data_IF_967977963632
#
_entry.id   IF_967977963632
#
_cell.length_a   1.000
_cell.length_b   1.000
_cell.length_c   1.000
_cell.angle_alpha   90.00
_cell.angle_beta   90.00
_cell.angle_gamma   90.00
#
_symmetry.space_group_name_H-M   'P 1'
#
loop_
_entity.id
_entity.type
_entity.pdbx_description
1 polymer ?
#
# COMPACT_ATOMS: atom_id res chain seq x y z
N UNK A 1 30.38 14.52 -22.46
CA UNK A 1 30.71 13.40 -21.73
C UNK A 1 29.69 13.59 -20.55
N UNK A 2 28.64 12.23 -20.91
CA UNK A 2 27.30 12.31 -20.04
C UNK A 2 27.94 12.03 -18.31
N UNK A 3 27.66 13.28 -17.53
CA UNK A 3 27.63 12.70 -15.90
C UNK A 3 26.74 12.34 -15.84
N UNK A 4 26.86 11.34 -15.34
CA UNK A 4 26.64 10.06 -14.70
C UNK A 4 26.20 10.20 -13.36
N UNK A 5 25.21 10.06 -12.98
CA UNK A 5 25.00 9.76 -11.42
C UNK A 5 25.20 9.38 -10.63
N UNK A 6 25.99 9.93 -9.85
CA UNK A 6 27.01 9.00 -8.88
C UNK A 6 26.53 8.54 -7.79
N UNK A 7 25.83 9.29 -7.82
CA UNK A 7 24.80 9.28 -5.79
C UNK A 7 23.31 8.94 -6.18
N UNK A 8 22.89 7.66 -5.06
CA UNK A 8 22.28 7.26 -5.05
C UNK A 8 21.70 6.83 -3.65
N UNK A 9 20.50 7.18 -3.58
CA UNK A 9 19.19 6.01 -2.28
C UNK A 9 18.86 5.58 -2.42
N UNK A 10 19.14 4.32 -1.71
CA UNK A 10 18.53 2.78 -1.48
C UNK A 10 17.84 2.87 -0.40
N UNK A 11 16.17 3.20 -0.42
CA UNK A 11 15.53 2.72 0.69
C UNK A 11 14.83 1.77 0.67
N UNK A 12 15.11 1.11 1.22
CA UNK A 12 14.37 -0.37 1.12
C UNK A 12 13.68 -0.03 2.13
N UNK A 13 11.88 -0.93 2.21
CA UNK A 13 11.35 -1.13 2.61
C UNK A 13 11.57 -2.57 3.49
N UNK A 14 10.97 -3.09 4.97
CA UNK A 14 11.41 -3.94 5.09
C UNK A 14 10.84 -5.12 4.55
N UNK A 15 10.81 -6.31 3.62
CA UNK A 15 10.59 -7.14 3.13
C UNK A 15 10.47 -8.97 4.00
N UNK A 16 9.20 -9.81 4.49
CA UNK A 16 9.78 -11.20 4.39
C UNK A 16 9.36 -11.83 3.38
N UNK A 17 10.12 -12.59 2.99
CA UNK A 17 9.60 -13.41 1.57
C UNK A 17 9.69 -15.09 1.79
N UNK A 18 8.61 -15.59 1.65
CA UNK A 18 8.73 -17.11 1.35
C UNK A 18 7.54 -17.58 1.35
N UNK A 19 7.17 -18.69 1.12
CA UNK A 19 6.06 -19.81 1.15
C UNK A 19 5.51 -19.16 2.85
N UNK A 20 4.33 -19.56 2.81
CA UNK A 20 3.40 -19.12 4.27
C UNK A 20 3.90 -17.91 5.32
N UNK A 21 4.65 -17.41 4.66
CA UNK A 21 4.79 -15.70 5.52
C UNK A 21 4.09 -15.29 6.20
N UNK A 22 2.50 -15.20 5.38
CA UNK A 22 1.17 -14.60 6.06
C UNK A 22 0.96 -15.62 7.56
N UNK A 23 1.35 -16.78 7.41
CA UNK A 23 1.22 -17.79 8.79
C UNK A 23 1.69 -16.70 9.72
N UNK A 24 2.53 -15.93 9.83
CA UNK A 24 3.82 -15.26 10.75
C UNK A 24 3.07 -13.59 10.80
N UNK A 25 2.15 -13.27 10.39
CA UNK A 25 1.28 -11.82 10.43
C UNK A 25 1.01 -11.25 11.73
N UNK A 26 0.69 -11.96 12.45
CA UNK A 26 0.28 -11.91 13.84
C UNK A 26 1.34 -11.74 14.79
N UNK A 27 2.73 -12.38 14.58
CA UNK A 27 4.16 -12.37 15.53
C UNK A 27 4.32 -11.20 14.99
N UNK A 28 4.10 -11.08 13.73
CA UNK A 28 5.05 -9.79 13.35
C UNK A 28 4.26 -7.91 13.86
N UNK A 29 2.64 -8.45 13.93
CA UNK A 29 2.09 -7.14 14.41
C UNK A 29 2.44 -7.10 16.06
N UNK A 30 2.50 -8.42 16.51
CA UNK A 30 2.93 -8.47 18.51
C UNK A 30 4.31 -7.64 18.35
N UNK A 31 5.14 -7.86 17.36
CA UNK A 31 6.35 -7.91 17.65
C UNK A 31 6.64 -5.93 17.05
N UNK A 32 5.33 -5.44 15.97
CA UNK A 32 5.49 -4.05 15.94
C UNK A 32 4.96 -2.94 17.49
N UNK A 33 4.27 -3.93 18.65
CA UNK A 33 3.72 -3.96 19.60
C UNK A 33 2.04 -2.91 19.23
N UNK A 34 1.42 -3.62 18.38
CA UNK A 34 0.01 -3.46 17.51
C UNK A 34 -0.62 -4.29 18.79
N UNK A 35 -1.98 -3.86 19.27
CA UNK A 35 -2.72 -4.18 19.90
C UNK A 35 -4.37 -4.65 19.12
N UNK A 36 -4.49 -3.26 18.15
CA UNK A 36 -6.02 -3.21 17.79
C UNK A 36 -5.32 -2.61 16.40
N UNK A 37 -5.94 -3.51 15.44
CA UNK A 37 -5.65 -2.94 14.06
C UNK A 37 -7.01 -2.67 13.36
N UNK A 38 -6.83 -2.14 12.00
CA UNK A 38 -7.76 -2.20 11.00
C UNK A 38 -7.23 -2.93 9.54
N UNK A 39 -8.09 -4.17 9.78
CA UNK A 39 -7.38 -4.84 8.53
C UNK A 39 -8.35 -4.52 6.81
N UNK A 40 -7.68 -3.86 6.18
CA UNK A 40 -7.83 -3.95 5.21
C UNK A 40 -8.07 -4.70 3.76
N UNK A 41 -9.38 -4.85 3.23
CA UNK A 41 -9.45 -6.14 2.09
C UNK A 41 -10.63 -5.66 0.61
N UNK A 42 -10.63 -6.23 0.02
CA UNK A 42 -11.83 -6.46 -0.69
C UNK A 42 -12.44 -7.18 -1.10
N UNK A 43 -13.73 -7.16 -1.52
CA UNK A 43 -14.62 -8.46 -1.38
C UNK A 43 -14.12 -9.43 -1.63
N UNK A 44 -13.45 -10.03 -2.47
CA UNK A 44 -13.23 -10.75 -3.70
C UNK A 44 -11.84 -11.40 -2.39
N UNK A 45 -11.07 -10.78 -2.39
CA UNK A 45 -9.83 -11.56 -1.28
C UNK A 45 -10.32 -12.00 0.10
N UNK A 46 -11.67 -10.89 0.34
CA UNK A 46 -12.23 -11.38 1.93
C UNK A 46 -12.51 -12.59 1.96
N UNK A 47 -12.79 -13.79 0.83
CA UNK A 47 -13.30 -14.92 0.52
C UNK A 47 -12.13 -16.13 0.44
N UNK A 48 -10.88 -15.49 0.41
CA UNK A 48 -9.68 -16.44 -0.15
C UNK A 48 -8.95 -16.70 1.13
N UNK A 49 -7.46 -17.54 1.34
CA UNK A 49 -7.32 -18.66 2.28
C UNK A 49 -5.97 -17.28 2.36
N UNK A 50 -5.92 -16.32 1.75
CA UNK A 50 -4.61 -14.71 2.46
C UNK A 50 -5.61 -13.98 3.39
N UNK A 51 -6.55 -14.17 3.20
CA UNK A 51 -7.41 -13.71 3.99
C UNK A 51 -7.60 -14.06 5.60
N UNK A 52 -8.30 -15.41 5.06
CA UNK A 52 -8.62 -16.44 6.20
C UNK A 52 -6.83 -16.44 7.31
N UNK A 53 -6.09 -16.72 6.52
CA UNK A 53 -4.88 -16.96 7.13
C UNK A 53 -4.55 -15.28 7.39
N UNK A 54 -4.52 -14.35 7.39
CA UNK A 54 -4.11 -13.29 8.14
C UNK A 54 -5.12 -13.36 9.53
N UNK A 55 -6.51 -13.53 9.50
CA UNK A 55 -7.15 -12.99 10.26
C UNK A 55 -7.25 -14.54 11.88
N UNK A 56 -7.09 -15.62 11.05
CA UNK A 56 -6.02 -16.61 12.28
C UNK A 56 -5.25 -16.18 12.55
N UNK A 57 -4.02 -15.83 12.07
CA UNK A 57 -3.04 -15.47 12.88
C UNK A 57 -2.87 -14.53 13.98
N UNK A 58 -3.37 -13.40 13.07
CA UNK A 58 -4.20 -11.85 14.09
C UNK A 58 -4.38 -12.47 15.22
N UNK A 59 -6.09 -13.44 15.27
CA UNK A 59 -6.30 -14.17 16.72
C UNK A 59 -5.64 -14.99 17.50
N UNK A 60 -4.64 -15.77 16.86
CA UNK A 60 -3.60 -16.50 17.79
C UNK A 60 -2.61 -15.63 18.14
N UNK A 61 -2.47 -14.55 18.07
CA UNK A 61 -1.32 -13.38 18.63
C UNK A 61 -2.21 -12.73 19.39
N UNK A 62 -3.78 -13.17 19.62
CA UNK A 62 -3.99 -12.01 20.47
C UNK A 62 -4.33 -10.49 19.96
N UNK A 63 -4.16 -10.10 18.83
CA UNK A 63 -4.65 -8.90 18.04
C UNK A 63 -5.90 -9.06 17.92
N UNK A 64 -6.25 -7.55 18.56
CA UNK A 64 -7.69 -7.38 17.98
C UNK A 64 -7.73 -6.63 16.88
N UNK A 65 -8.88 -6.85 15.92
CA UNK A 65 -9.08 -6.69 14.67
C UNK A 65 -10.59 -6.18 14.37
N UNK A 66 -10.47 -4.89 13.41
CA UNK A 66 -12.20 -4.53 12.65
C UNK A 66 -11.49 -4.99 11.67
N UNK A 67 -12.89 -5.10 10.42
CA UNK A 67 -12.33 -5.64 9.48
C UNK A 67 -12.58 -4.19 8.04
N UNK A 68 -11.93 -3.98 7.18
CA UNK A 68 -12.96 -2.66 6.40
C UNK A 68 -12.90 -3.59 4.83
N UNK A 69 -13.74 -3.78 4.40
CA UNK A 69 -14.00 -4.87 3.25
C UNK A 69 -14.21 -3.91 1.74
N UNK A 70 -14.69 -2.91 2.33
CA UNK A 70 -15.26 -1.91 1.19
C UNK A 70 -14.21 -1.05 -0.27
N UNK A 71 -12.82 -1.84 -0.21
CA UNK A 71 -12.13 -1.22 -0.85
C UNK A 71 -12.37 -1.41 -2.37
N UNK A 72 -12.31 -0.23 -3.18
CA UNK A 72 -12.85 -0.37 -4.63
C UNK A 72 -11.31 -1.18 -5.20
N UNK A 73 -11.71 -1.91 -6.04
CA UNK A 73 -10.52 -1.73 -7.37
C UNK A 73 -10.79 -0.56 -8.26
N UNK A 74 -9.22 0.24 -7.97
CA UNK A 74 -9.09 1.41 -8.90
C UNK A 74 -9.85 2.39 -8.30
N UNK A 75 -8.75 2.72 -6.75
CA UNK A 75 -9.34 3.08 -6.26
C UNK A 75 -9.91 5.04 -6.68
N UNK A 76 -11.02 5.11 -6.19
CA UNK A 76 -11.60 6.58 -6.56
C UNK A 76 -11.02 7.99 -4.85
N UNK A 77 -11.09 8.87 -5.12
CA UNK A 77 -11.55 10.28 -4.15
C UNK A 77 -12.47 8.97 -2.74
N UNK A 78 -13.94 8.99 -3.31
CA UNK A 78 -15.19 8.76 -2.49
C UNK A 78 -14.60 7.36 -1.47
N UNK A 79 -14.13 6.59 -2.50
CA UNK A 79 -13.95 5.06 -2.11
C UNK A 79 -12.33 5.46 -0.93
N UNK A 80 -11.65 6.25 -1.47
CA UNK A 80 -10.47 6.31 -0.39
C UNK A 80 -11.22 7.25 0.67
N UNK A 81 -11.82 7.77 0.85
CA UNK A 81 -12.57 9.10 1.83
C UNK A 81 -13.26 7.85 2.90
N UNK A 82 -14.08 6.94 2.26
CA UNK A 82 -14.90 5.66 3.27
C UNK A 82 -13.65 4.74 3.85
N UNK A 83 -12.59 4.70 3.43
CA UNK A 83 -11.51 4.04 3.86
C UNK A 83 -10.36 4.91 5.18
N UNK A 84 -11.03 6.14 4.76
CA UNK A 84 -9.70 6.84 5.82
C UNK A 84 -11.08 7.53 7.03
N UNK A 85 -12.59 7.32 6.63
CA UNK A 85 -13.37 7.45 7.73
C UNK A 85 -13.48 6.14 9.05
N UNK A 86 -13.65 4.96 7.85
CA UNK A 86 -13.27 3.67 8.66
C UNK A 86 -12.13 3.88 9.79
N UNK A 87 -10.92 4.30 9.38
CA UNK A 87 -9.60 4.30 10.15
C UNK A 87 -9.54 5.83 10.94
N UNK A 88 -10.47 6.33 11.02
CA UNK A 88 -10.72 7.19 12.32
C UNK A 88 -12.05 6.70 12.99
N UNK A 89 -12.44 6.07 12.42
CA UNK A 89 -14.00 5.84 13.47
C UNK A 89 -13.50 4.81 15.06
N UNK A 90 -12.21 4.76 15.20
CA UNK A 90 -12.00 4.20 15.76
C UNK A 90 -10.33 4.03 16.56
N UNK A 91 -9.86 3.96 18.07
CA UNK A 91 -8.24 3.79 17.61
C UNK A 91 -7.45 2.53 17.40
N UNK A 92 -6.76 2.95 16.38
CA UNK A 92 -5.91 1.49 15.85
C UNK A 92 -4.61 1.59 16.29
N UNK A 93 -3.69 0.87 16.55
CA UNK A 93 -2.86 1.01 16.80
C UNK A 93 -1.79 1.11 15.28
N UNK A 94 -2.29 0.39 14.55
CA UNK A 94 -1.47 0.04 13.52
C UNK A 94 -2.60 -0.25 11.78
N UNK A 95 -2.10 -0.67 10.66
CA UNK A 95 -3.22 -0.98 9.97
C UNK A 95 -2.27 -2.20 9.07
N UNK A 96 -3.46 -3.51 9.05
CA UNK A 96 -2.91 -4.38 7.92
C UNK A 96 -3.70 -4.46 6.52
N UNK A 97 -2.93 -4.74 5.27
CA UNK A 97 -3.28 -4.73 4.26
C UNK A 97 -3.31 -6.33 3.81
N UNK A 98 -4.50 -6.59 3.29
CA UNK A 98 -4.26 -8.17 2.81
C UNK A 98 -4.72 -8.03 1.10
N UNK A 99 -4.27 -7.93 0.01
CA UNK A 99 -5.23 -7.51 -1.31
C UNK A 99 -4.42 -6.99 -2.72
N UNK A 100 -4.39 -6.60 -3.40
CA UNK A 100 -3.65 -5.95 -4.63
C UNK A 100 -3.39 -4.74 -4.34
N UNK A 101 -2.75 -4.49 -4.76
CA UNK A 101 -2.16 -2.72 -5.48
C UNK A 101 -3.17 -1.86 -4.30
N UNK A 102 -4.76 -2.16 -4.91
CA UNK A 102 -5.56 -1.16 -4.72
C UNK A 102 -5.90 -0.85 -3.10
N UNK A 103 -5.91 -2.26 -2.72
CA UNK A 103 -6.35 -2.32 -0.95
C UNK A 103 -4.84 -2.11 -0.25
N UNK A 104 -3.46 -2.40 -0.63
CA UNK A 104 -2.32 -1.18 -0.16
C UNK A 104 -2.41 0.16 -0.36
N UNK A 105 -2.91 0.56 -1.40
CA UNK A 105 -3.02 2.41 -1.46
C UNK A 105 -3.90 2.98 -0.37
N UNK A 106 -4.95 2.11 -0.28
CA UNK A 106 -6.11 2.55 -0.06
C UNK A 106 -6.07 2.36 1.34
N UNK A 107 -5.12 1.30 2.17
CA UNK A 107 -4.61 1.51 3.68
C UNK A 107 -3.52 2.72 3.81
N UNK A 108 -2.76 2.92 3.06
CA UNK A 108 -1.87 4.34 2.81
C UNK A 108 -2.25 5.42 3.27
N UNK A 109 -3.55 5.67 2.33
CA UNK A 109 -4.20 6.81 2.28
C UNK A 109 -4.76 6.70 3.80
N UNK A 110 -5.66 5.88 3.88
CA UNK A 110 -6.35 5.89 5.04
C UNK A 110 -5.65 5.87 6.35
N UNK A 111 -4.61 5.41 6.40
CA UNK A 111 -3.08 5.44 7.55
C UNK A 111 -2.78 7.00 7.62
N UNK A 112 -2.44 7.66 6.61
CA UNK A 112 -2.00 9.10 5.98
C UNK A 112 -2.98 10.21 6.82
N UNK A 113 -4.54 9.72 6.34
CA UNK A 113 -5.21 10.60 6.68
C UNK A 113 -6.24 10.89 8.50
N UNK A 114 -5.78 9.29 8.74
CA UNK A 114 -6.26 8.97 10.16
C UNK A 114 -5.00 9.42 11.09
N UNK A 115 -3.88 9.53 11.17
CA UNK A 115 -2.93 10.09 11.68
C UNK A 115 -2.58 11.32 11.36
N UNK A 116 -2.45 11.83 10.53
CA UNK A 116 -2.60 13.61 9.81
C UNK A 116 -3.63 13.77 9.11
N UNK A 117 -4.95 13.97 9.79
CA UNK A 117 -6.12 14.72 9.66
C UNK A 117 -6.10 16.21 8.46
N UNK A 118 -5.82 16.07 7.62
CA UNK A 118 -6.27 17.36 6.43
C UNK A 118 -7.48 17.17 5.48
N UNK A 119 -7.41 18.41 4.75
CA UNK A 119 -8.08 18.31 3.48
C UNK A 119 -7.56 17.38 2.65
N UNK A 120 -8.49 16.53 1.58
CA UNK A 120 -8.63 15.76 0.77
C UNK A 120 -6.89 15.32 -0.18
N UNK A 121 -7.09 17.23 -1.11
CA UNK A 121 -6.31 17.64 -2.11
C UNK A 121 -4.74 18.20 -1.08
N UNK A 122 -5.11 18.39 0.11
CA UNK A 122 -3.62 18.39 0.41
C UNK A 122 -2.62 17.96 0.55
N UNK A 123 -2.69 16.42 0.90
CA UNK A 123 -1.14 15.43 0.32
C UNK A 123 -1.09 15.22 -0.96
N UNK A 124 -2.20 15.19 -2.02
CA UNK A 124 -2.17 14.37 -3.44
C UNK A 124 -1.02 15.93 -3.90
N UNK A 125 -0.63 14.64 -4.76
CA UNK A 125 0.36 15.19 -5.80
C UNK A 125 -0.17 16.47 -6.60
N UNK A 126 0.86 17.34 -6.96
CA UNK A 126 0.72 18.72 -7.77
C UNK A 126 0.43 17.75 -9.15
N UNK A 127 -0.31 18.71 -10.17
CA UNK A 127 -1.22 20.22 -9.76
C UNK A 127 -2.78 20.20 -9.36
N UNK A 128 -3.17 18.56 -9.02
CA UNK A 128 -4.39 18.26 -8.96
C UNK A 128 -4.30 18.79 -7.48
N UNK A 129 -3.47 18.36 -6.64
CA UNK A 129 -3.61 18.41 -5.24
C UNK A 129 -2.43 19.83 -4.26
N UNK A 130 -2.23 19.93 -3.43
CA UNK A 130 -1.17 20.64 -3.27
C UNK A 130 0.36 20.47 -2.90
N UNK A 131 0.19 18.74 -2.80
CA UNK A 131 1.64 18.22 -2.60
C UNK A 131 2.51 18.13 -1.45
N UNK A 132 1.57 18.57 -0.15
CA UNK A 132 2.33 19.37 1.20
C UNK A 132 2.97 17.39 1.36
N UNK A 133 4.07 17.88 2.25
CA UNK A 133 4.69 16.84 2.75
C UNK A 133 4.23 16.49 3.81
N UNK A 134 4.39 15.36 4.16
CA UNK A 134 3.72 14.24 5.37
C UNK A 134 4.29 14.69 6.45
N UNK A 135 3.42 15.54 7.54
CA UNK A 135 4.23 16.02 8.64
C UNK A 135 5.16 15.12 9.75
N UNK A 136 4.72 13.84 9.90
CA UNK A 136 5.84 13.07 10.60
C UNK A 136 5.10 11.54 10.42
N UNK A 137 5.73 10.42 10.75
CA UNK A 137 5.50 9.09 11.14
C UNK A 137 3.90 8.88 11.26
N UNK A 138 3.81 7.79 10.49
CA UNK A 138 2.62 7.50 10.00
C UNK A 138 2.43 5.97 11.28
N UNK A 139 1.30 5.32 11.52
CA UNK A 139 1.16 4.23 12.01
C UNK A 139 1.65 3.22 11.66
N UNK A 140 2.31 1.99 12.01
CA UNK A 140 2.62 0.87 11.52
C UNK A 140 1.64 0.51 10.47
N UNK A 141 2.03 -0.08 9.23
CA UNK A 141 1.52 -0.67 9.01
C UNK A 141 2.51 -2.12 7.81
N UNK A 142 1.11 -3.01 8.00
CA UNK A 142 1.80 -4.36 7.31
C UNK A 142 1.01 -4.37 6.10
N UNK A 143 1.91 -4.82 4.67
CA UNK A 143 1.13 -5.10 3.50
C UNK A 143 1.32 -6.32 3.18
N UNK A 144 0.11 -6.99 2.72
CA UNK A 144 0.43 -8.77 2.09
C UNK A 144 -0.20 -8.11 0.98
N UNK A 145 0.75 -8.73 -0.22
CA UNK A 145 0.28 -8.37 -1.94
C UNK A 145 -0.31 -9.71 -1.95
N UNK A 146 -1.54 -9.69 -2.55
CA UNK A 146 -2.01 -11.12 -3.46
C UNK A 146 -2.47 -10.71 -5.00
N UNK A 147 -1.44 -9.38 -5.83
CA UNK A 147 -0.69 -9.94 -6.89
C UNK A 147 0.72 -9.77 -6.99
N UNK A 148 1.08 -9.92 -7.88
CA UNK A 148 2.33 -9.78 -8.28
C UNK A 148 2.73 -8.50 -9.63
N UNK A 149 3.11 -7.69 -9.25
CA UNK A 149 2.86 -6.22 -10.29
C UNK A 149 3.45 -5.10 -9.46
N UNK A 150 2.49 -4.38 -8.46
CA UNK A 150 2.32 -2.96 -8.16
C UNK A 150 3.57 -2.29 -7.31
N UNK A 151 4.15 -3.49 -6.58
CA UNK A 151 4.98 -3.47 -6.08
C UNK A 151 4.48 -2.47 -4.82
N UNK A 152 3.33 -2.04 -4.29
CA UNK A 152 3.10 -1.57 -3.48
C UNK A 152 3.48 -1.82 -2.04
N UNK A 153 3.57 -2.73 -1.52
CA UNK A 153 4.01 -2.86 -0.15
C UNK A 153 5.63 -2.40 0.25
N UNK A 154 6.44 -2.43 -1.21
CA UNK A 154 7.85 -1.77 -1.47
C UNK A 154 7.63 -0.28 -1.71
N UNK A 155 6.79 0.44 -1.33
CA UNK A 155 6.52 1.56 -2.07
C UNK A 155 5.73 2.57 -1.46
N UNK A 156 6.42 4.16 -1.46
CA UNK A 156 5.72 5.58 -0.96
C UNK A 156 4.76 5.92 -1.85
N UNK A 157 3.58 5.15 -2.56
CA UNK A 157 2.99 6.06 -3.35
C UNK A 157 1.75 5.22 -2.89
N UNK A 158 0.64 6.12 -3.10
CA UNK A 158 -0.77 5.57 -3.08
C UNK A 158 -1.62 6.02 -4.59
N UNK A 159 -1.94 5.27 -5.02
CA UNK A 159 -2.71 5.86 -6.42
C UNK A 159 -4.18 5.65 -6.31
N UNK A 160 -5.07 6.83 -7.40
CA UNK A 160 -6.36 6.80 -7.44
C UNK A 160 -7.20 7.51 -8.52
N UNK A 161 -7.92 7.27 -8.75
CA UNK A 161 -8.43 7.91 -9.86
C UNK A 161 -9.06 8.90 -9.27
N UNK A 162 -8.83 10.72 -9.90
CA UNK A 162 -9.92 11.74 -9.26
C UNK A 162 -10.82 11.51 -10.78
N UNK A 163 -12.26 10.92 -10.13
CA UNK A 163 -13.33 11.08 -11.17
C UNK A 163 -13.75 12.53 -11.69
N UNK A 164 -13.30 13.38 -10.86
CA UNK A 164 -14.00 14.80 -11.30
C UNK A 164 -13.01 15.26 -12.79
N UNK A 165 -11.54 14.66 -12.38
CA UNK A 165 -10.89 15.55 -13.59
C UNK A 165 -10.45 14.55 -14.95
N UNK A 166 -10.85 13.09 -14.40
CA UNK A 166 -10.57 12.26 -15.22
C UNK A 166 -9.07 11.92 -15.62
N UNK A 167 -8.60 12.30 -14.40
CA UNK A 167 -7.01 11.89 -14.31
C UNK A 167 -6.74 10.99 -13.01
N UNK A 168 -5.56 10.36 -13.71
CA UNK A 168 -5.31 9.37 -12.80
C UNK A 168 -3.87 10.15 -11.93
N UNK A 169 -4.00 10.06 -10.33
CA UNK A 169 -3.34 10.80 -9.62
C UNK A 169 -2.68 10.05 -8.44
N UNK A 170 -1.73 10.31 -7.36
CA UNK A 170 -1.98 9.86 -6.14
C UNK A 170 -1.24 11.02 -4.79
N UNK A 171 -0.82 10.07 -4.05
CA UNK A 171 -0.04 11.00 -2.67
C UNK A 171 1.29 9.99 -3.11
N UNK A 172 2.38 10.84 -3.17
CA UNK A 172 3.70 10.68 -3.30
C UNK A 172 5.21 10.28 -2.21
N UNK A 173 4.83 9.79 -1.33
CA UNK A 173 5.90 10.47 0.34
C UNK A 173 6.59 9.24 0.73
N UNK A 174 7.64 9.09 1.17
CA UNK A 174 8.47 8.14 1.88
C UNK A 174 8.09 7.52 2.79
N UNK A 175 6.88 8.44 3.62
CA UNK A 175 6.39 7.51 4.81
C UNK A 175 5.28 7.13 4.80
N UNK A 176 4.62 6.71 3.93
CA UNK A 176 3.95 6.08 3.36
C UNK A 176 3.90 4.67 2.88
N UNK A 177 5.20 4.16 2.97
CA UNK A 177 5.91 3.11 2.86
C UNK A 177 5.87 2.61 3.81
N UNK A 178 4.94 0.86 3.52
CA UNK A 178 4.69 0.05 4.83
C UNK A 178 5.87 -0.15 5.93
N UNK A 179 5.61 -0.66 7.02
CA UNK A 179 6.24 -1.00 7.95
C UNK A 179 7.25 -1.99 7.71
N UNK A 180 6.47 -3.45 6.97
CA UNK A 180 6.41 -4.47 6.62
C UNK A 180 5.38 -4.77 5.53
N UNK A 181 6.19 -5.49 4.12
CA UNK A 181 5.72 -6.24 3.75
C UNK A 181 6.11 -7.44 3.57
N UNK A 182 4.93 -8.16 3.44
CA UNK A 182 5.13 -10.13 3.84
C UNK A 182 4.66 -10.53 2.27
N UNK A 183 5.65 -11.15 1.36
CA UNK A 183 5.75 -11.58 -0.20
C UNK A 183 5.30 -12.74 0.17
N UNK A 184 4.49 -13.85 0.03
CA UNK A 184 3.91 -14.83 0.17
C UNK A 184 3.69 -15.53 -1.18
N UNK A 185 4.57 -16.01 -2.15
CA UNK A 185 3.74 -16.69 -2.88
C UNK A 185 2.51 -17.23 -3.17
N UNK A 186 2.32 -18.17 -1.81
CA UNK A 186 1.16 -19.00 -1.67
C UNK A 186 -0.11 -18.03 -1.73
N UNK A 187 -0.33 -17.01 -1.35
CA UNK A 187 -1.19 -16.12 -1.83
C UNK A 187 -1.56 -15.37 -3.74
N UNK A 188 -0.84 -16.07 -4.18
CA UNK A 188 -0.65 -15.93 -5.41
C UNK A 188 -1.71 -17.39 -6.42
N UNK A 189 -1.67 -18.90 -5.73
CA UNK A 189 -1.98 -19.74 -6.22
C UNK A 189 -3.66 -19.09 -6.66
N UNK A 190 -4.34 -18.86 -5.91
CA UNK A 190 -5.89 -18.36 -6.87
C UNK A 190 -6.24 -16.92 -7.51
N UNK A 191 -4.58 -16.41 -7.80
CA UNK A 191 -4.79 -15.63 -8.91
C UNK A 191 -5.31 -15.91 -10.38
N UNK A 192 -6.75 -15.54 -11.08
CA UNK A 192 -7.04 -15.55 -11.88
C UNK A 192 -5.92 -15.44 -12.83
N UNK A 193 -6.14 -15.95 -14.30
CA UNK A 193 -5.12 -15.92 -15.20
C UNK A 193 -5.21 -14.66 -15.69
N UNK A 194 -6.17 -14.16 -16.13
CA UNK A 194 -5.75 -12.42 -16.43
C UNK A 194 -5.08 -10.94 -15.46
N UNK A 195 -5.39 -11.72 -14.47
CA UNK A 195 -4.86 -10.21 -12.97
C UNK A 195 -3.47 -11.30 -13.54
N UNK A 196 -3.22 -12.29 -13.33
CA UNK A 196 -1.38 -12.85 -13.36
C UNK A 196 -0.89 -12.21 -14.37
N UNK A 197 -1.55 -12.21 -15.85
CA UNK A 197 -0.62 -11.77 -16.72
C UNK A 197 -0.76 -10.37 -16.73
N UNK A 198 -1.49 -9.59 -16.68
CA UNK A 198 -1.65 -8.20 -16.48
C UNK A 198 -0.93 -7.66 -15.44
N UNK A 199 -0.62 -8.17 -13.86
CA UNK A 199 0.07 -7.75 -13.16
C UNK A 199 1.60 -8.09 -13.61
N UNK A 200 1.74 -9.49 -14.11
CA UNK A 200 3.18 -9.50 -15.04
C UNK A 200 3.50 -8.43 -15.80
N UNK A 201 2.60 -8.10 -16.50
CA UNK A 201 3.74 -7.08 -17.95
C UNK A 201 4.12 -5.81 -17.28
N UNK A 202 2.46 -5.48 -16.07
CA UNK A 202 3.17 -4.60 -14.83
C UNK A 202 4.76 -4.46 -14.53
N UNK A 203 5.41 -5.72 -13.77
CA UNK A 203 6.46 -5.57 -13.54
C UNK A 203 7.69 -4.98 -14.75
N UNK A 204 7.17 -5.86 -16.12
CA UNK A 204 8.36 -5.36 -17.22
C UNK A 204 8.39 -4.06 -17.64
N UNK A 205 6.56 -3.25 -17.60
CA UNK A 205 7.28 -1.67 -17.62
C UNK A 205 7.84 -1.06 -16.82
N UNK A 206 7.23 -1.50 -15.41
CA UNK A 206 8.36 -0.82 -14.01
C UNK A 206 10.02 -1.01 -14.52
N UNK A 207 10.14 -2.45 -14.63
CA UNK A 207 11.77 -2.58 -14.76
C UNK A 207 11.92 -1.49 -16.14
N UNK A 208 11.39 -1.62 -17.26
CA UNK A 208 11.65 -0.70 -18.50
C UNK A 208 11.60 1.14 -18.19
N UNK A 209 10.58 1.44 -17.31
CA UNK A 209 10.60 3.01 -16.92
C UNK A 209 11.63 3.23 -16.13
N UNK A 210 11.79 2.10 -15.30
CA UNK A 210 12.94 2.41 -14.24
C UNK A 210 14.39 2.58 -15.26
N UNK A 211 14.77 1.51 -16.45
CA UNK A 211 15.90 1.50 -16.85
C UNK A 211 16.05 2.78 -17.93
N UNK A 212 15.14 3.48 -18.16
CA UNK A 212 14.65 4.62 -19.01
C UNK A 212 14.24 6.09 -18.68
N UNK A 213 14.82 5.91 -17.18
CA UNK A 213 14.32 7.38 -16.23
C UNK A 213 16.08 8.12 -16.38
N UNK A 214 15.28 9.28 -16.82
CA UNK A 214 16.03 10.50 -16.96
C UNK A 214 17.24 10.82 -15.38
N UNK A 215 18.35 10.77 -15.58
CA UNK A 215 18.89 10.83 -14.13
C UNK A 215 17.99 12.20 -13.81
N UNK A 216 18.34 12.40 -12.03
CA UNK A 216 17.65 13.81 -11.56
C UNK A 216 18.55 14.81 -12.01
N UNK A 217 19.45 14.74 -12.33
CA UNK A 217 20.21 16.13 -12.93
C UNK A 217 20.05 16.43 -14.41
N UNK A 218 19.65 15.59 -14.95
CA UNK A 218 19.26 15.95 -16.39
C UNK A 218 17.40 16.15 -16.34
N UNK A 219 16.73 16.47 -15.35
CA UNK A 219 15.80 16.84 -15.60
C UNK A 219 15.46 18.12 -15.34
N UNK A 220 14.41 18.92 -16.47
CA UNK A 220 14.39 19.87 -16.31
C UNK A 220 12.76 20.28 -15.24
N UNK A 221 13.29 21.30 -14.42
CA UNK A 221 12.56 21.69 -13.20
C UNK A 221 11.08 22.21 -13.56
N UNK A 222 10.03 21.68 -13.71
CA UNK A 222 8.98 22.78 -14.12
C UNK A 222 9.22 24.07 -13.40
#
# INVERSE_FOLDING_TARGET
MSEHETCFEIAAGNLRFGPHATEEVGQDAAALGLKRVLLFTDRVVRGLPPFETTCRSLRQAGIAFDVFDGVRIEPSEASFQQAIDAAASAAYDGFVAVGGGSTIDTAKAANLYATWPADFLTYVNAPLGEGKPVPGPLRPLIAIPTTAGTGSEATGVAIFDCLSVKAKTGIAHRRLRPTLGIVDPENLRTLPRLVAASSGIDVICHALESYTAIPYTARQRP
#
